data_IF_239457936340
#
_entry.id   IF_239457936340
#
_cell.length_a   1.000
_cell.length_b   1.000
_cell.length_c   1.000
_cell.angle_alpha   90.00
_cell.angle_beta   90.00
_cell.angle_gamma   90.00
#
_symmetry.space_group_name_H-M   'P 1'
#
loop_
_entity.id
_entity.type
_entity.pdbx_description
1 polymer ?
#
# COMPACT_ATOMS: atom_id res chain seq x y z
N UNK A 1 -40.64 -6.71 26.94
CA UNK A 1 -39.05 -6.95 27.24
C UNK A 1 -38.38 -8.16 26.96
N UNK A 2 -37.94 -8.81 25.90
CA UNK A 2 -38.36 -9.87 25.75
C UNK A 2 -36.52 -10.39 25.87
N UNK A 3 -36.53 -11.18 26.87
CA UNK A 3 -34.81 -12.00 27.15
C UNK A 3 -34.84 -13.11 26.47
N UNK A 4 -34.94 -13.46 24.91
CA UNK A 4 -34.45 -14.79 24.27
C UNK A 4 -34.07 -14.63 23.26
N UNK A 5 -32.83 -15.10 23.50
CA UNK A 5 -32.11 -15.75 22.55
C UNK A 5 -30.17 -15.22 22.69
N UNK A 6 -29.66 -15.70 23.86
CA UNK A 6 -28.38 -15.96 23.82
C UNK A 6 -28.25 -17.39 23.50
N UNK A 7 -27.48 -17.83 22.30
CA UNK A 7 -27.13 -19.15 22.39
C UNK A 7 -26.35 -19.98 23.23
N UNK A 8 -26.25 -21.22 23.31
CA UNK A 8 -24.82 -21.52 24.27
C UNK A 8 -23.63 -21.85 23.85
N UNK A 9 -23.69 -21.65 22.73
CA UNK A 9 -22.31 -21.15 21.73
C UNK A 9 -21.86 -19.58 22.14
N UNK A 10 -23.20 -18.70 22.57
CA UNK A 10 -22.53 -17.31 22.62
C UNK A 10 -21.88 -17.22 24.26
N UNK A 11 -22.29 -18.64 25.18
CA UNK A 11 -22.05 -18.33 26.93
C UNK A 11 -20.60 -18.78 27.00
N UNK A 12 -20.09 -19.68 25.91
CA UNK A 12 -19.42 -20.47 25.83
C UNK A 12 -18.44 -19.41 25.12
N UNK A 13 -18.09 -19.02 24.28
CA UNK A 13 -17.05 -17.85 23.97
C UNK A 13 -17.10 -17.07 24.67
N UNK A 14 -17.64 -16.14 25.70
CA UNK A 14 -17.59 -15.63 26.55
C UNK A 14 -16.88 -15.51 27.91
N UNK A 15 -17.41 -17.33 27.79
CA UNK A 15 -16.81 -17.83 29.23
C UNK A 15 -15.05 -17.90 28.86
N UNK A 16 -14.58 -18.39 27.73
CA UNK A 16 -13.68 -18.70 27.19
C UNK A 16 -12.56 -17.32 27.54
N UNK A 17 -13.09 -15.86 27.14
CA UNK A 17 -12.73 -14.83 27.10
C UNK A 17 -12.08 -13.98 28.69
N UNK A 18 -12.44 -14.81 29.46
CA UNK A 18 -12.38 -14.65 31.21
C UNK A 18 -11.36 -15.49 31.85
N UNK A 19 -11.35 -17.04 31.09
CA UNK A 19 -10.41 -17.59 32.03
C UNK A 19 -8.66 -17.23 31.05
N UNK A 20 -8.34 -16.62 30.61
CA UNK A 20 -7.43 -16.41 29.95
C UNK A 20 -6.84 -14.62 29.92
N UNK A 21 -7.03 -14.08 30.73
CA UNK A 21 -6.96 -12.43 31.49
C UNK A 21 -5.33 -12.12 30.82
N UNK A 22 -5.54 -12.02 29.85
CA UNK A 22 -4.33 -11.26 29.34
C UNK A 22 -4.62 -11.28 27.60
N UNK A 23 -5.81 -10.83 26.99
CA UNK A 23 -5.98 -10.79 25.38
C UNK A 23 -6.35 -9.01 25.25
N UNK A 24 -5.89 -8.52 25.03
CA UNK A 24 -5.79 -7.41 24.28
C UNK A 24 -7.15 -7.08 23.41
N UNK A 25 -8.09 -6.34 23.41
CA UNK A 25 -8.72 -6.55 22.64
C UNK A 25 -8.87 -6.66 20.91
N UNK A 26 -7.43 -6.15 20.50
CA UNK A 26 -6.83 -6.02 19.19
C UNK A 26 -6.71 -7.94 19.03
N UNK A 27 -6.34 -8.63 19.68
CA UNK A 27 -6.12 -10.09 19.60
C UNK A 27 -7.51 -10.93 19.49
N UNK A 28 -8.61 -10.13 20.30
CA UNK A 28 -9.98 -10.94 20.48
C UNK A 28 -10.61 -10.72 18.91
N UNK A 29 -10.05 -9.37 18.52
CA UNK A 29 -10.83 -8.99 17.14
C UNK A 29 -10.16 -9.41 15.87
N UNK A 30 -8.59 -10.21 16.07
CA UNK A 30 -8.26 -10.64 15.54
C UNK A 30 -8.37 -11.82 14.85
N UNK A 31 -8.42 -13.02 16.11
CA UNK A 31 -9.32 -13.79 16.00
C UNK A 31 -10.33 -14.13 15.54
N UNK A 32 -11.73 -13.13 15.09
CA UNK A 32 -12.66 -13.18 14.58
C UNK A 32 -12.53 -12.99 13.25
N UNK A 33 -11.77 -12.43 12.82
CA UNK A 33 -11.41 -12.20 11.75
C UNK A 33 -10.32 -13.06 10.71
N UNK A 34 -9.90 -14.01 11.44
CA UNK A 34 -9.69 -15.48 11.14
C UNK A 34 -10.23 -16.70 11.30
N UNK A 35 -11.49 -16.47 11.48
CA UNK A 35 -12.24 -17.16 11.28
C UNK A 35 -12.81 -17.85 9.61
N UNK A 36 -12.66 -18.98 9.04
CA UNK A 36 -12.24 -19.44 8.14
C UNK A 36 -14.26 -19.42 7.78
N UNK A 37 -13.86 -18.60 6.37
CA UNK A 37 -15.52 -18.39 5.44
C UNK A 37 -16.16 -16.82 6.07
N UNK A 38 -15.74 -15.37 6.95
CA UNK A 38 -16.22 -14.38 7.12
C UNK A 38 -15.09 -13.11 5.82
N UNK A 39 -15.52 -13.21 5.27
CA UNK A 39 -14.69 -11.98 4.51
C UNK A 39 -14.93 -10.47 5.89
N UNK A 40 -13.23 -9.76 6.10
CA UNK A 40 -13.20 -8.81 6.11
C UNK A 40 -14.24 -7.49 6.34
N UNK A 41 -14.87 -7.16 7.26
CA UNK A 41 -15.92 -6.31 7.28
C UNK A 41 -14.59 -4.74 6.27
N UNK A 42 -15.34 -4.04 5.67
CA UNK A 42 -14.62 -3.19 4.75
C UNK A 42 -13.85 -2.10 5.82
N UNK A 43 -14.65 -1.53 6.81
CA UNK A 43 -14.47 -0.69 8.22
C UNK A 43 -13.44 -0.96 8.80
N UNK A 44 -12.44 -2.36 8.67
CA UNK A 44 -11.75 -2.89 8.92
C UNK A 44 -10.15 -3.17 8.22
N UNK A 45 -10.47 -3.24 6.92
CA UNK A 45 -9.51 -3.03 5.86
C UNK A 45 -8.61 -1.90 5.83
N UNK A 46 -6.96 -2.57 5.82
CA UNK A 46 -6.05 -1.69 5.97
C UNK A 46 -5.19 -1.74 4.82
N UNK A 47 -4.24 -1.08 4.10
CA UNK A 47 -3.22 -1.75 2.99
C UNK A 47 -2.05 -1.18 3.26
N UNK A 48 -0.96 -1.69 2.99
CA UNK A 48 0.22 -1.50 2.43
C UNK A 48 0.65 -2.03 1.23
N UNK A 49 0.59 -0.68 0.70
CA UNK A 49 1.55 -0.87 -0.88
C UNK A 49 3.30 -0.61 -1.00
N UNK A 50 3.85 -1.85 -1.50
CA UNK A 50 4.96 -1.95 -1.54
C UNK A 50 5.07 -1.30 -3.08
N UNK A 51 5.44 -0.04 -3.19
CA UNK A 51 5.67 0.60 -4.80
C UNK A 51 6.56 0.76 -5.00
N UNK A 52 7.41 0.02 -6.31
CA UNK A 52 8.63 -0.49 -6.74
C UNK A 52 8.55 0.29 -8.08
N UNK A 53 8.96 1.98 -7.73
CA UNK A 53 9.27 2.44 -8.97
C UNK A 53 9.90 2.35 -9.44
N UNK A 54 9.84 2.49 -10.88
CA UNK A 54 10.72 2.14 -12.15
C UNK A 54 10.91 0.99 -13.12
N UNK A 55 9.75 -0.09 -12.59
CA UNK A 55 9.07 -1.11 -13.46
C UNK A 55 9.94 -2.64 -13.16
N UNK A 56 9.68 -3.15 -12.14
CA UNK A 56 9.93 -4.27 -11.74
C UNK A 56 9.49 -5.50 -12.86
N UNK A 57 10.81 -5.86 -13.24
CA UNK A 57 10.69 -7.20 -14.37
C UNK A 57 10.21 -8.13 -13.26
N UNK A 58 9.06 -8.72 -14.29
CA UNK A 58 8.33 -9.54 -14.42
C UNK A 58 8.95 -10.94 -14.37
N UNK A 59 10.34 -10.95 -15.36
CA UNK A 59 10.54 -11.90 -15.60
C UNK A 59 11.35 -12.87 -14.65
N UNK A 60 12.15 -11.66 -13.52
CA UNK A 60 13.25 -12.57 -13.16
C UNK A 60 12.19 -12.44 -11.35
N UNK A 61 10.45 -12.11 -11.27
CA UNK A 61 10.28 -12.02 -10.42
C UNK A 61 9.25 -12.86 -10.41
N UNK A 62 7.99 -12.64 -10.76
CA UNK A 62 6.68 -13.40 -10.45
C UNK A 62 5.90 -14.06 -11.60
N UNK A 63 6.76 -13.80 -12.81
CA UNK A 63 6.02 -14.31 -14.37
C UNK A 63 7.17 -15.29 -15.11
N UNK A 64 8.32 -15.67 -14.48
CA UNK A 64 9.40 -16.62 -14.99
C UNK A 64 9.12 -16.92 -16.53
N UNK A 65 9.67 -17.53 -17.30
CA UNK A 65 9.76 -17.87 -18.79
C UNK A 65 10.65 -18.85 -18.84
N UNK A 66 10.60 -19.43 -18.65
CA UNK A 66 11.97 -20.82 -18.66
C UNK A 66 12.11 -21.33 -19.72
N UNK A 67 11.07 -21.41 -20.41
CA UNK A 67 10.96 -21.85 -21.99
C UNK A 67 10.91 -20.92 -22.73
N UNK A 68 10.81 -19.45 -22.94
CA UNK A 68 11.37 -18.27 -23.67
C UNK A 68 12.09 -18.66 -24.75
N UNK A 69 12.15 -17.48 -25.78
CA UNK A 69 13.11 -17.98 -26.88
C UNK A 69 14.62 -17.24 -25.65
N UNK A 70 15.62 -17.86 -26.17
CA UNK A 70 17.09 -17.37 -26.22
C UNK A 70 17.13 -16.00 -26.22
N UNK A 71 17.49 -15.39 -25.60
CA UNK A 71 17.84 -13.65 -25.32
C UNK A 71 16.73 -12.46 -24.69
N UNK A 72 15.61 -13.34 -24.44
CA UNK A 72 14.83 -12.94 -23.85
C UNK A 72 14.10 -13.82 -22.22
N UNK A 73 13.98 -15.35 -22.03
CA UNK A 73 14.23 -15.69 -20.75
C UNK A 73 15.90 -15.04 -19.82
N UNK A 74 15.32 -15.45 -18.49
CA UNK A 74 15.83 -14.29 -17.59
C UNK A 74 17.24 -15.27 -17.37
N UNK A 75 18.70 -15.23 -17.18
CA UNK A 75 19.89 -15.40 -16.83
C UNK A 75 19.61 -16.30 -15.48
N UNK A 76 18.97 -15.96 -14.74
CA UNK A 76 18.20 -16.65 -13.61
C UNK A 76 17.07 -17.56 -13.71
N UNK A 77 16.92 -18.81 -12.95
CA UNK A 77 16.16 -19.61 -12.85
C UNK A 77 14.69 -19.78 -12.69
N UNK A 78 13.76 -20.35 -12.41
CA UNK A 78 12.66 -20.35 -11.41
C UNK A 78 12.53 -21.75 -10.28
N UNK A 79 11.98 -21.28 -9.31
CA UNK A 79 11.63 -22.08 -8.16
C UNK A 79 10.14 -22.48 -8.48
N UNK A 80 9.95 -23.85 -7.68
CA UNK A 80 8.71 -24.30 -6.94
C UNK A 80 8.40 -23.31 -5.76
N UNK A 81 7.10 -22.88 -5.39
CA UNK A 81 6.48 -22.62 -3.86
C UNK A 81 6.01 -23.16 -3.54
N UNK A 82 5.72 -23.07 -2.45
CA UNK A 82 4.92 -23.84 -1.17
C UNK A 82 3.17 -24.12 -1.70
N UNK A 83 3.08 -24.04 -3.27
CA UNK A 83 1.58 -23.92 -3.75
C UNK A 83 2.07 -24.61 -5.24
N UNK A 84 1.45 -26.03 -5.04
CA UNK A 84 1.70 -27.28 -6.38
C UNK A 84 1.53 -26.01 -7.66
N UNK A 85 2.32 -25.98 -8.54
CA UNK A 85 2.07 -25.50 -10.09
C UNK A 85 2.47 -23.91 -10.19
N UNK A 86 2.55 -23.41 -9.14
CA UNK A 86 3.26 -21.94 -8.99
C UNK A 86 4.62 -21.79 -8.65
N UNK A 87 5.46 -21.69 -9.75
CA UNK A 87 6.80 -20.93 -9.67
C UNK A 87 6.96 -19.23 -9.74
N UNK A 88 7.96 -19.24 -9.16
CA UNK A 88 8.12 -17.64 -9.26
C UNK A 88 9.53 -17.60 -9.93
N UNK A 89 10.18 -16.45 -9.67
CA UNK A 89 11.85 -16.18 -10.00
C UNK A 89 12.89 -16.24 -8.62
N UNK A 90 13.70 -17.76 -9.09
CA UNK A 90 14.78 -18.11 -8.30
C UNK A 90 15.29 -17.17 -7.17
N UNK A 91 15.23 -15.89 -6.80
CA UNK A 91 15.65 -14.97 -6.31
C UNK A 91 14.92 -14.42 -5.45
N UNK A 92 13.52 -15.50 -5.30
CA UNK A 92 12.73 -14.94 -4.56
C UNK A 92 12.34 -16.24 -3.08
N UNK A 93 13.18 -16.91 -2.65
CA UNK A 93 13.15 -17.88 -2.23
C UNK A 93 12.05 -18.00 -0.80
N UNK A 94 12.51 -17.06 -0.28
CA UNK A 94 11.34 -16.53 1.21
C UNK A 94 10.34 -16.20 0.53
N UNK A 95 9.92 -15.47 -0.36
CA UNK A 95 8.47 -15.31 -0.73
C UNK A 95 8.34 -16.50 -1.11
N UNK A 96 8.78 -17.41 -1.97
CA UNK A 96 8.11 -18.70 -2.45
C UNK A 96 7.64 -19.63 -1.64
N UNK A 97 7.84 -19.38 0.03
CA UNK A 97 7.29 -20.08 0.93
C UNK A 97 6.00 -19.65 1.90
N UNK A 98 5.94 -18.59 1.21
CA UNK A 98 4.25 -18.13 1.67
C UNK A 98 3.72 -18.17 0.54
N UNK A 99 3.65 -18.72 -0.39
CA UNK A 99 2.62 -18.21 -2.00
C UNK A 99 1.34 -18.58 -1.67
N UNK A 100 0.88 -19.51 -0.21
CA UNK A 100 -0.16 -19.70 -0.05
C UNK A 100 -0.77 -18.53 0.29
N UNK A 101 -0.17 -17.33 0.69
CA UNK A 101 -1.21 -16.28 0.99
C UNK A 101 -1.03 -15.32 0.24
N UNK A 102 -0.54 -15.35 -0.95
CA UNK A 102 -0.89 -14.44 -1.28
C UNK A 102 -1.59 -14.96 -3.24
N UNK A 103 -2.13 -14.14 -4.04
CA UNK A 103 -2.18 -14.00 -5.41
C UNK A 103 -1.49 -12.96 -6.23
N UNK A 104 -0.99 -13.94 -7.32
CA UNK A 104 0.09 -13.46 -8.49
C UNK A 104 -0.71 -12.87 -9.39
N UNK A 105 -0.85 -11.75 -9.64
CA UNK A 105 -1.89 -10.96 -11.35
C UNK A 105 -0.57 -11.05 -12.39
N UNK A 106 -0.63 -11.92 -13.19
CA UNK A 106 0.23 -11.91 -14.14
C UNK A 106 -0.41 -11.40 -15.35
N UNK A 107 -1.67 -10.99 -15.64
CA UNK A 107 -2.46 -10.24 -16.86
C UNK A 107 -2.46 -8.73 -16.38
N UNK A 108 -1.53 -7.92 -15.75
CA UNK A 108 -1.43 -6.52 -15.81
C UNK A 108 -1.20 -6.16 -17.13
N UNK A 109 -2.21 -5.10 -17.80
CA UNK A 109 -1.64 -4.36 -18.78
C UNK A 109 -2.36 -2.95 -18.65
N UNK A 110 -1.29 -2.30 -19.30
CA UNK A 110 -1.53 -0.83 -19.70
C UNK A 110 -0.95 -0.41 -21.18
N UNK A 111 -0.93 1.15 -21.28
CA UNK A 111 -0.57 1.45 -22.83
C UNK A 111 1.00 2.52 -22.49
N UNK A 112 1.21 3.02 -21.41
CA UNK A 112 1.92 3.71 -20.80
C UNK A 112 3.32 3.44 -20.76
N UNK A 113 4.28 3.80 -21.20
CA UNK A 113 5.77 3.73 -20.76
C UNK A 113 6.77 4.61 -20.79
N UNK A 114 5.95 5.64 -19.64
CA UNK A 114 6.51 6.96 -19.36
C UNK A 114 6.67 7.12 -17.69
N UNK A 115 7.60 6.96 -17.03
CA UNK A 115 7.47 7.10 -15.79
C UNK A 115 6.38 7.33 -14.86
N UNK A 116 6.86 8.74 -15.33
CA UNK A 116 5.66 9.52 -14.72
C UNK A 116 4.41 9.64 -14.59
N UNK A 117 3.99 9.71 -16.31
CA UNK A 117 2.39 9.19 -16.49
C UNK A 117 1.77 8.07 -16.36
N UNK A 118 3.19 6.72 -16.25
CA UNK A 118 2.25 5.74 -15.78
C UNK A 118 2.48 4.92 -14.58
N UNK A 119 3.08 6.15 -13.84
CA UNK A 119 3.00 6.19 -12.04
C UNK A 119 1.90 6.62 -11.51
N UNK A 120 1.52 7.29 -12.68
CA UNK A 120 0.32 8.54 -11.88
C UNK A 120 -1.04 7.84 -12.61
N UNK A 121 -0.52 7.09 -13.75
CA UNK A 121 -2.05 6.63 -14.22
C UNK A 121 -1.97 4.94 -13.13
N UNK A 122 -1.37 4.25 -12.63
CA UNK A 122 -1.19 3.36 -11.78
C UNK A 122 -1.96 3.39 -10.48
N UNK A 123 -1.64 5.03 -9.62
CA UNK A 123 -1.47 5.14 -8.73
C UNK A 123 -3.31 6.21 -8.71
N UNK A 124 -3.96 6.28 -9.81
CA UNK A 124 -5.34 7.00 -9.56
C UNK A 124 -5.93 6.32 -10.72
N UNK A 125 -5.81 5.47 -11.53
CA UNK A 125 -7.11 4.64 -11.90
C UNK A 125 -7.53 5.78 -13.40
N UNK A 126 -6.20 6.92 -13.73
CA UNK A 126 -7.00 7.41 -14.95
C UNK A 126 -5.86 8.52 -15.67
N UNK A 127 -6.22 7.68 -16.95
CA UNK A 127 -4.97 8.12 -17.82
C UNK A 127 -4.73 9.79 -18.04
N UNK A 128 -3.22 10.17 -17.51
CA UNK A 128 -2.95 11.61 -17.27
C UNK A 128 -3.75 12.44 -18.50
N UNK A 129 -3.89 13.85 -17.99
CA UNK A 129 -4.73 14.86 -18.86
C UNK A 129 -3.69 15.80 -18.25
N UNK A 130 -3.32 16.68 -19.36
CA UNK A 130 -2.47 18.31 -19.38
C UNK A 130 -3.42 19.27 -18.21
N UNK A 131 -4.65 19.04 -18.43
CA UNK A 131 -5.43 19.95 -17.53
C UNK A 131 -5.89 19.55 -16.24
N UNK A 132 -5.86 18.30 -15.87
CA UNK A 132 -6.20 17.82 -14.65
C UNK A 132 -5.41 16.74 -13.94
N UNK A 133 -5.07 16.94 -12.63
CA UNK A 133 -4.20 16.18 -12.23
C UNK A 133 -5.04 14.98 -11.27
N UNK A 134 -5.06 13.59 -11.45
CA UNK A 134 -6.31 13.26 -10.37
C UNK A 134 -5.60 12.81 -9.04
N UNK A 135 -6.40 12.33 -8.18
CA UNK A 135 -5.74 12.11 -7.01
C UNK A 135 -5.54 10.54 -6.57
N UNK A 136 -4.51 9.98 -6.00
CA UNK A 136 -4.11 8.70 -5.70
C UNK A 136 -5.40 8.05 -5.31
N UNK A 137 -4.80 6.71 -5.36
CA UNK A 137 -6.33 6.30 -4.62
C UNK A 137 -5.76 6.04 -3.00
N UNK A 138 -4.66 6.16 -2.75
CA UNK A 138 -4.16 6.49 -1.06
C UNK A 138 -5.00 7.76 -0.56
N UNK A 139 -4.80 8.70 -1.47
CA UNK A 139 -5.63 9.83 -1.00
C UNK A 139 -7.38 9.78 -1.01
N UNK A 140 -7.76 9.31 -2.12
CA UNK A 140 -9.42 8.43 -2.07
C UNK A 140 -10.03 8.01 -1.16
N UNK A 141 -9.23 6.96 -0.67
CA UNK A 141 -9.15 6.31 0.76
C UNK A 141 -9.55 7.30 1.75
N UNK A 142 -8.02 8.01 2.02
CA UNK A 142 -8.37 8.93 2.98
C UNK A 142 -9.79 9.88 3.32
N UNK A 143 -9.99 10.05 2.09
CA UNK A 143 -11.05 10.82 1.97
C UNK A 143 -12.30 10.18 2.63
N UNK A 144 -12.54 9.55 1.74
CA UNK A 144 -13.56 7.96 1.60
C UNK A 144 -13.97 7.71 3.55
N UNK A 145 -12.66 6.84 4.07
CA UNK A 145 -13.01 6.18 5.10
C UNK A 145 -12.36 7.73 5.86
N UNK A 146 -13.05 7.36 7.08
CA UNK A 146 -12.60 8.42 8.46
C UNK A 146 -11.74 7.57 8.89
N UNK A 147 -10.86 8.73 9.48
CA UNK A 147 -9.22 8.33 10.65
C UNK A 147 -9.95 7.24 11.78
N UNK A 148 -9.42 6.45 11.81
CA UNK A 148 -9.90 5.40 13.00
C UNK A 148 -9.48 6.19 14.26
N UNK A 149 -8.45 7.09 14.20
CA UNK A 149 -7.65 7.59 15.68
C UNK A 149 -6.87 9.03 14.70
N UNK A 150 -6.03 9.75 15.73
CA UNK A 150 -5.31 10.54 15.50
C UNK A 150 -4.51 10.28 14.59
N UNK A 151 -4.05 9.19 14.50
CA UNK A 151 -2.91 9.17 12.78
C UNK A 151 -3.56 9.37 11.85
N UNK A 152 -2.38 9.86 11.00
CA UNK A 152 -2.97 10.11 9.30
C UNK A 152 -3.59 9.44 8.78
N UNK A 153 -4.74 9.05 8.00
CA UNK A 153 -5.28 7.88 6.91
C UNK A 153 -4.08 7.23 6.18
N UNK A 154 -3.49 7.97 5.62
CA UNK A 154 -2.37 8.18 4.72
C UNK A 154 -1.24 8.50 4.72
N UNK A 155 -0.40 7.56 4.76
CA UNK A 155 1.22 7.24 5.57
C UNK A 155 1.66 6.97 4.42
N UNK A 156 3.08 7.95 3.75
CA UNK A 156 4.34 7.40 3.24
C UNK A 156 5.57 7.75 3.53
N UNK A 157 6.72 6.21 3.28
CA UNK A 157 7.70 6.40 3.50
C UNK A 157 8.72 5.82 2.51
N UNK A 158 10.03 5.97 2.40
CA UNK A 158 10.63 5.46 1.81
C UNK A 158 11.00 6.82 0.48
N UNK A 159 10.78 8.23 0.84
CA UNK A 159 11.53 9.05 -0.13
C UNK A 159 10.30 10.50 -0.04
N UNK A 160 10.40 11.82 -0.65
CA UNK A 160 9.75 12.19 -0.79
C UNK A 160 8.27 12.39 -1.51
N UNK A 161 7.48 12.76 -0.96
CA UNK A 161 5.51 12.66 -1.40
C UNK A 161 6.32 13.88 -2.94
N UNK A 162 5.86 12.52 -4.04
CA UNK A 162 5.56 12.77 -5.41
C UNK A 162 4.22 13.77 -5.96
N UNK A 163 4.07 14.21 -6.90
CA UNK A 163 3.17 14.60 -7.49
C UNK A 163 1.79 13.85 -7.62
N UNK A 164 1.91 12.58 -8.23
CA UNK A 164 0.89 11.69 -8.33
C UNK A 164 0.70 11.06 -7.43
N UNK A 165 1.10 11.15 -6.16
CA UNK A 165 0.56 10.46 -4.80
C UNK A 165 -0.39 11.44 -3.80
N UNK A 166 -0.34 12.40 -4.59
CA UNK A 166 -1.29 13.36 -3.65
C UNK A 166 -2.47 13.44 -3.85
N UNK A 167 -3.41 14.25 -3.57
CA UNK A 167 -4.73 14.28 -3.41
C UNK A 167 -5.41 15.24 -4.74
N UNK A 168 -4.29 15.95 -5.24
CA UNK A 168 -4.95 16.56 -6.20
C UNK A 168 -6.25 17.49 -5.87
N UNK A 169 -7.16 17.40 -6.68
CA UNK A 169 -8.46 18.31 -6.83
C UNK A 169 -9.31 18.04 -5.51
N UNK A 170 -8.59 16.89 -4.65
CA UNK A 170 -9.36 16.69 -3.51
C UNK A 170 -9.20 17.58 -1.98
N UNK A 171 -7.84 17.87 -2.25
CA UNK A 171 -7.32 19.44 -1.39
C UNK A 171 -6.69 18.78 -0.81
N UNK A 172 -5.36 19.30 -0.12
CA UNK A 172 -4.26 19.04 0.57
C UNK A 172 -4.22 18.22 1.91
N UNK A 173 -5.74 18.49 2.62
CA UNK A 173 -6.34 17.99 3.56
C UNK A 173 -6.13 15.91 3.40
N UNK A 174 -6.10 15.71 2.59
CA UNK A 174 -5.92 14.10 2.25
C UNK A 174 -4.89 13.46 1.44
N UNK A 175 -3.79 14.83 1.26
CA UNK A 175 -2.14 14.48 1.17
C UNK A 175 -1.43 13.67 1.93
N UNK A 176 -0.60 12.55 1.59
CA UNK A 176 -0.25 11.57 2.48
C UNK A 176 0.77 12.18 3.59
N UNK A 177 0.93 11.94 4.97
CA UNK A 177 1.95 12.46 5.62
C UNK A 177 3.13 11.89 5.32
N UNK A 178 4.13 12.19 5.43
CA UNK A 178 5.39 11.87 4.91
C UNK A 178 6.28 11.24 6.42
N UNK A 179 6.43 9.62 6.40
CA UNK A 179 7.47 9.19 7.23
C UNK A 179 8.59 8.97 7.64
N UNK A 180 9.06 9.87 5.97
CA UNK A 180 10.30 9.94 5.74
C UNK A 180 11.07 8.05 6.14
N UNK A 181 12.39 7.87 5.67
CA UNK A 181 13.22 6.98 5.26
C UNK A 181 13.42 5.98 7.38
N UNK A 182 12.49 4.86 7.42
CA UNK A 182 13.19 4.39 8.71
C UNK A 182 14.14 3.56 9.05
N UNK A 183 15.13 4.02 7.92
CA UNK A 183 16.38 2.81 8.09
C UNK A 183 17.92 3.95 8.26
N UNK A 184 17.07 5.55 8.04
CA UNK A 184 18.26 6.39 8.11
C UNK A 184 18.68 6.19 9.89
N UNK A 185 20.14 6.62 10.02
CA UNK A 185 20.53 7.05 11.21
C UNK A 185 19.78 8.06 12.10
N UNK A 186 19.61 7.66 13.41
CA UNK A 186 18.66 8.86 14.23
C UNK A 186 16.91 9.21 13.43
N UNK A 187 16.93 8.13 12.82
CA UNK A 187 15.35 8.13 12.03
C UNK A 187 14.47 9.00 13.18
N UNK A 188 13.92 10.08 12.80
CA UNK A 188 12.66 10.66 13.58
C UNK A 188 11.82 11.40 12.15
N UNK A 189 10.50 11.15 12.59
CA UNK A 189 9.57 12.16 11.75
C UNK A 189 9.27 12.92 11.82
N UNK A 190 9.53 14.08 11.32
CA UNK A 190 9.32 15.41 11.18
C UNK A 190 8.34 16.22 11.88
N UNK A 191 8.43 17.16 12.50
CA UNK A 191 7.52 17.85 13.01
C UNK A 191 6.34 16.71 14.47
N UNK A 192 7.02 15.74 14.66
CA UNK A 192 6.36 14.57 15.62
C UNK A 192 6.49 15.40 17.52
N UNK A 193 7.92 16.16 17.55
CA UNK A 193 8.18 16.79 18.67
C UNK A 193 8.22 18.12 18.67
N UNK A 194 7.79 18.83 19.43
CA UNK A 194 8.27 20.45 19.58
C UNK A 194 9.60 20.96 19.27
N UNK A 195 9.52 22.02 18.82
CA UNK A 195 10.71 22.65 18.89
C UNK A 195 11.58 23.05 20.29
N UNK A 196 13.03 22.80 19.93
CA UNK A 196 13.80 23.30 21.28
C UNK A 196 13.28 24.65 21.73
N UNK A 197 13.20 24.57 23.09
CA UNK A 197 12.48 26.08 23.54
C UNK A 197 11.38 26.53 23.24
N UNK A 198 10.16 25.29 22.71
CA UNK A 198 8.93 25.89 22.51
C UNK A 198 8.39 24.80 23.57
N UNK A 199 7.12 25.13 24.24
CA UNK A 199 6.75 24.56 25.37
C UNK A 199 4.61 24.71 24.85
N UNK A 200 3.93 23.60 25.73
CA UNK A 200 3.00 23.60 25.21
C UNK A 200 2.21 25.07 25.38
N UNK A 201 2.40 25.70 26.41
CA UNK A 201 1.92 26.81 26.97
C UNK A 201 1.96 28.10 25.36
N UNK A 202 3.40 28.24 25.16
CA UNK A 202 3.08 29.01 24.27
C UNK A 202 2.86 28.72 22.71
N UNK A 203 2.68 27.37 22.51
CA UNK A 203 1.76 26.38 21.31
C UNK A 203 0.43 26.88 21.35
N UNK A 204 -0.21 27.04 22.51
CA UNK A 204 -2.03 27.06 22.92
C UNK A 204 -1.77 29.21 23.25
N UNK A 205 -0.65 29.51 23.34
CA UNK A 205 -0.89 31.20 23.14
C UNK A 205 -1.10 31.44 21.80
N UNK A 206 0.09 31.04 21.02
CA UNK A 206 0.27 31.35 19.46
C UNK A 206 -0.90 30.92 18.76
N UNK A 207 -2.01 29.60 18.82
CA UNK A 207 -2.72 29.25 18.08
C UNK A 207 -3.94 30.16 18.75
N UNK A 208 -4.38 30.67 19.86
CA UNK A 208 -5.68 31.22 20.04
C UNK A 208 -4.96 32.82 19.15
N UNK A 209 -4.05 33.61 19.23
CA UNK A 209 -3.51 34.50 18.37
C UNK A 209 -3.65 34.23 17.11
N UNK A 210 -3.55 33.37 16.30
CA UNK A 210 -3.58 32.54 14.92
C UNK A 210 -5.49 32.75 14.68
N UNK A 211 -5.87 31.81 15.57
CA UNK A 211 -7.68 32.13 15.62
C UNK A 211 -8.20 33.35 15.42
N UNK A 212 -7.57 34.46 16.41
CA UNK A 212 -8.34 35.45 16.11
C UNK A 212 -7.95 36.08 14.85
N UNK A 213 -6.62 36.03 14.28
CA UNK A 213 -6.42 36.44 12.91
C UNK A 213 -7.15 35.90 12.01
N UNK A 214 -7.19 34.24 11.98
CA UNK A 214 -7.87 33.80 11.00
C UNK A 214 -9.47 34.30 10.67
N UNK A 215 -10.13 34.46 11.75
CA UNK A 215 -11.07 34.96 12.26
C UNK A 215 -11.93 35.87 10.68
N UNK A 216 -11.04 37.09 10.87
CA UNK A 216 -10.86 38.04 9.97
C UNK A 216 -10.62 37.58 8.71
N UNK A 217 -9.23 36.79 8.04
CA UNK A 217 -9.08 36.25 7.06
C UNK A 217 -10.56 34.96 5.94
N UNK A 218 -10.81 34.63 7.12
CA UNK A 218 -12.11 33.40 6.77
C UNK A 218 -13.64 33.87 5.88
N UNK A 219 -13.32 35.71 6.14
CA UNK A 219 -15.08 36.09 5.79
C UNK A 219 -14.34 36.66 4.02
N UNK A 220 -13.35 36.49 3.93
CA UNK A 220 -12.72 36.91 2.66
C UNK A 220 -12.03 35.84 1.69
N UNK A 221 -11.85 34.23 2.49
CA UNK A 221 -11.68 33.04 1.39
C UNK A 221 -13.09 32.37 1.24
N UNK A 222 -12.65 32.76 -0.28
CA UNK A 222 -13.84 31.81 -1.17
C UNK A 222 -13.63 30.62 -1.45
N UNK A 223 -12.00 30.28 -1.47
CA UNK A 223 -11.48 29.09 -2.17
C UNK A 223 -10.76 28.30 -0.86
N UNK A 224 -11.36 28.56 0.51
CA UNK A 224 -11.02 27.20 1.88
C UNK A 224 -9.72 27.02 1.99
N UNK A 225 -8.71 28.23 1.56
CA UNK A 225 -7.31 27.64 1.62
C UNK A 225 -6.93 27.57 3.06
N UNK A 226 -8.05 28.64 3.79
CA UNK A 226 -7.59 28.83 5.35
C UNK A 226 -7.97 27.26 6.15
N UNK A 227 -9.40 26.76 6.08
CA UNK A 227 -9.62 25.87 6.55
C UNK A 227 -8.66 24.65 6.37
N UNK A 228 -8.54 24.25 5.05
CA UNK A 228 -7.27 23.32 4.80
C UNK A 228 -5.91 23.52 5.54
N UNK A 229 -5.46 24.75 5.64
CA UNK A 229 -4.37 24.99 6.60
C UNK A 229 -4.81 25.14 8.25
N UNK A 230 -5.93 25.23 8.42
CA UNK A 230 -6.14 24.90 9.95
C UNK A 230 -5.99 23.25 10.16
N UNK A 231 -6.89 22.79 9.30
CA UNK A 231 -7.10 20.86 9.47
C UNK A 231 -5.50 20.77 9.58
N UNK A 232 -4.48 21.15 8.51
CA UNK A 232 -3.18 20.38 8.90
C UNK A 232 -2.41 21.25 9.89
N UNK A 233 -3.07 22.18 10.28
CA UNK A 233 -2.14 22.56 11.62
C UNK A 233 -2.60 21.95 12.72
N UNK A 234 -3.71 21.71 12.78
CA UNK A 234 -4.57 21.10 14.06
C UNK A 234 -4.29 19.43 14.00
N UNK A 235 -4.06 18.37 13.03
CA UNK A 235 -4.09 17.58 12.16
C UNK A 235 -2.04 17.35 13.40
N UNK A 236 -0.91 18.29 12.60
CA UNK A 236 0.04 17.76 13.37
C UNK A 236 0.28 18.31 15.22
N UNK A 237 -0.33 19.53 15.43
CA UNK A 237 -0.52 19.41 16.49
C UNK A 237 -1.24 18.07 17.41
N UNK A 238 -2.00 17.61 17.04
CA UNK A 238 -3.01 16.39 17.31
C UNK A 238 -1.78 15.41 17.64
N UNK A 239 -1.10 15.39 16.44
CA UNK A 239 0.27 14.05 16.28
C UNK A 239 1.07 14.32 17.21
N UNK A 240 1.73 15.34 17.31
CA UNK A 240 2.77 15.85 18.49
C UNK A 240 2.12 15.46 19.99
N UNK A 241 0.90 15.88 20.09
CA UNK A 241 0.69 15.19 21.81
C UNK A 241 -0.14 13.80 21.37
N UNK A 242 0.15 13.01 20.44
CA UNK A 242 -0.51 11.73 20.82
C UNK A 242 0.62 11.21 21.09
N UNK A 243 0.65 10.33 22.65
CA UNK A 243 1.87 9.30 22.51
C UNK A 243 1.55 8.12 22.18
N UNK A 244 0.60 7.86 21.29
CA UNK A 244 -0.04 6.57 20.36
C UNK A 244 0.81 6.53 19.19
N UNK A 245 1.16 8.12 19.45
CA UNK A 245 1.31 8.68 17.31
C UNK A 245 3.15 8.22 17.42
N UNK A 246 3.65 8.67 18.17
CA UNK A 246 4.99 8.55 18.67
C UNK A 246 5.32 7.59 19.08
N UNK A 247 4.52 6.22 19.67
CA UNK A 247 5.40 5.15 19.58
C UNK A 247 4.77 4.16 17.77
N UNK A 248 3.89 4.67 17.92
CA UNK A 248 3.45 4.08 16.26
C UNK A 248 4.88 4.45 15.24
N UNK A 249 5.46 5.53 15.45
CA UNK A 249 6.58 5.59 14.77
C UNK A 249 7.76 5.27 15.27
N UNK A 250 7.99 4.89 16.37
CA UNK A 250 9.48 4.44 16.74
C UNK A 250 9.95 3.25 17.11
N UNK A 251 10.19 2.97 15.59
CA UNK A 251 10.70 1.90 15.33
C UNK A 251 11.41 0.68 15.76
N UNK A 252 12.60 2.12 16.93
CA UNK A 252 13.58 1.16 17.74
C UNK A 252 13.23 0.65 18.66
N UNK A 253 11.94 0.83 18.99
CA UNK A 253 11.42 -0.05 20.15
C UNK A 253 10.83 -1.36 19.51
N UNK A 254 11.01 -2.00 17.89
CA UNK A 254 10.87 -3.26 18.26
C UNK A 254 12.11 -4.24 18.32
N UNK A 255 12.08 -5.33 18.62
CA UNK A 255 13.26 -6.19 18.87
C UNK A 255 14.47 -6.22 17.65
N UNK A 256 15.49 -5.91 18.16
CA UNK A 256 16.56 -6.35 16.95
C UNK A 256 16.42 -7.52 15.97
N UNK A 257 16.31 -8.67 16.61
CA UNK A 257 16.28 -9.84 15.53
C UNK A 257 14.71 -9.22 14.97
N UNK A 258 13.83 -8.76 15.09
CA UNK A 258 12.81 -8.65 14.40
C UNK A 258 13.06 -7.94 13.19
N UNK A 259 13.81 -5.98 13.59
CA UNK A 259 14.42 -5.39 12.71
C UNK A 259 15.08 -6.30 11.84
N UNK A 260 16.58 -7.09 11.99
CA UNK A 260 17.10 -7.62 11.46
C UNK A 260 15.98 -8.72 10.60
N UNK A 261 15.10 -9.53 10.66
CA UNK A 261 14.30 -10.29 9.86
C UNK A 261 13.59 -9.74 8.50
N UNK A 262 13.20 -8.45 8.98
CA UNK A 262 13.15 -7.52 7.59
C UNK A 262 13.61 -6.90 6.93
N UNK A 263 15.29 -7.25 7.24
CA UNK A 263 16.19 -6.68 6.71
C UNK A 263 16.33 -4.86 7.13
N UNK A 264 17.84 -4.63 7.34
CA UNK A 264 18.08 -3.14 7.42
C UNK A 264 18.78 -2.40 5.88
N UNK A 265 17.46 -2.15 5.37
CA UNK A 265 17.10 -1.28 4.31
C UNK A 265 16.26 -0.59 4.58
N UNK A 266 15.99 0.55 3.58
CA UNK A 266 15.24 1.23 3.49
C UNK A 266 13.56 0.42 3.15
N UNK A 267 13.59 -0.51 2.52
CA UNK A 267 12.38 -1.08 2.07
C UNK A 267 11.80 -2.20 3.49
N UNK A 268 12.37 -2.73 3.96
CA UNK A 268 12.78 -3.57 5.15
C UNK A 268 12.18 -2.97 6.34
N UNK A 269 12.71 -2.19 6.42
CA UNK A 269 12.80 -1.11 7.58
C UNK A 269 10.92 -0.21 7.40
N UNK A 270 11.19 0.26 6.26
CA UNK A 270 9.63 0.44 5.75
C UNK A 270 8.74 -0.42 5.75
N UNK A 271 8.75 -1.44 5.44
CA UNK A 271 7.97 -2.51 6.08
C UNK A 271 7.28 -2.76 7.17
N UNK A 272 8.62 -2.81 7.91
CA UNK A 272 8.49 -2.91 9.94
C UNK A 272 7.88 -1.70 9.73
N UNK A 273 7.94 -0.64 9.67
CA UNK A 273 6.91 0.70 10.36
C UNK A 273 5.47 0.65 9.48
N UNK A 274 5.69 0.31 8.28
CA UNK A 274 4.25 0.16 7.27
C UNK A 274 3.06 -1.20 8.86
N UNK A 275 3.76 -1.86 8.89
CA UNK A 275 3.27 -2.82 9.90
C UNK A 275 2.94 -2.26 11.03
N UNK A 276 4.07 -1.23 11.91
CA UNK A 276 3.09 -0.76 13.01
C UNK A 276 2.02 0.11 12.69
N UNK A 277 2.28 1.01 11.44
CA UNK A 277 1.22 1.56 11.72
C UNK A 277 -0.43 0.92 11.62
N UNK A 278 -0.14 0.02 10.59
CA UNK A 278 -1.32 -0.36 10.31
C UNK A 278 -2.44 -1.30 11.63
N UNK A 279 -1.28 -1.60 12.39
CA UNK A 279 -1.57 -2.04 13.75
C UNK A 279 -2.17 -0.88 14.49
N UNK A 280 -1.62 0.49 14.77
CA UNK A 280 -1.89 1.21 15.18
C UNK A 280 -3.34 1.80 14.32
N UNK A 281 -3.66 1.49 13.53
CA UNK A 281 -5.36 1.69 12.57
C UNK A 281 -4.68 2.87 11.68
N UNK A 282 -3.95 3.10 11.03
CA UNK A 282 -3.99 3.39 9.63
C UNK A 282 -4.53 2.70 8.34
N UNK A 283 -5.52 3.68 7.82
CA UNK A 283 -6.14 3.02 6.99
C UNK A 283 -5.08 2.69 5.68
N UNK A 284 -3.96 3.36 5.32
CA UNK A 284 -3.32 3.11 3.87
C UNK A 284 -1.75 3.82 4.23
N UNK A 285 -0.61 2.79 3.85
CA UNK A 285 0.53 2.87 4.39
C UNK A 285 1.22 2.86 2.70
N UNK A 286 2.04 3.30 1.81
CA UNK A 286 2.80 3.09 0.86
C UNK A 286 4.39 3.08 1.09
N UNK A 287 5.07 2.37 1.07
CA UNK A 287 6.10 1.54 1.26
C UNK A 287 6.62 2.13 -0.13
N UNK A 288 7.98 3.30 -0.64
CA UNK A 288 8.47 3.06 -1.42
C UNK A 288 10.04 2.46 -1.84
N UNK A 289 10.24 2.02 -2.68
CA UNK A 289 11.54 1.74 -2.99
C UNK A 289 11.50 2.07 -4.60
N UNK A 290 12.62 3.10 -4.60
CA UNK A 290 13.30 3.31 -5.97
C UNK A 290 14.54 3.07 -6.70
N UNK A 291 14.66 3.06 -8.23
CA UNK A 291 15.30 2.40 -8.91
C UNK A 291 15.64 0.98 -8.99
N UNK A 292 14.26 0.57 -10.14
CA UNK A 292 13.77 -0.53 -10.52
C UNK A 292 14.00 -0.29 -11.79
N UNK A 293 14.33 0.59 -12.38
CA UNK A 293 14.55 0.91 -13.62
C UNK A 293 15.84 0.81 -14.37
N UNK A 294 15.96 -0.93 -14.57
CA UNK A 294 17.02 -1.47 -14.91
C UNK A 294 17.14 -1.42 -16.31
N UNK A 295 17.36 -0.33 -17.36
CA UNK A 295 17.75 -0.24 -18.82
C UNK A 295 19.10 -0.78 -19.28
N UNK A 296 20.50 -1.13 -18.03
CA UNK A 296 21.44 -1.77 -18.06
C UNK A 296 21.91 -2.21 -16.48
N UNK A 297 22.69 -3.25 -16.73
CA UNK A 297 23.55 -4.12 -15.88
C UNK A 297 21.70 -4.83 -14.85
N UNK A 298 21.30 -4.90 -15.30
CA UNK A 298 19.78 -5.23 -15.03
C UNK A 298 20.55 -6.88 -13.82
N UNK A 299 20.89 -7.41 -14.19
CA UNK A 299 20.78 -9.36 -14.08
C UNK A 299 22.31 -9.14 -12.46
N UNK A 300 22.89 -7.83 -12.43
CA UNK A 300 23.85 -7.84 -11.39
C UNK A 300 22.76 -6.96 -10.38
N UNK A 301 22.59 -6.26 -10.18
CA UNK A 301 21.51 -5.02 -9.42
C UNK A 301 20.59 -5.38 -9.09
N UNK A 302 20.13 -6.47 -9.67
CA UNK A 302 18.53 -7.22 -9.06
C UNK A 302 18.92 -8.69 -8.41
N UNK A 303 20.15 -8.96 -8.78
CA UNK A 303 20.50 -10.39 -8.12
C UNK A 303 21.18 -9.78 -6.56
N UNK A 304 21.76 -8.98 -6.66
CA UNK A 304 22.82 -8.58 -5.53
C UNK A 304 22.16 -7.51 -4.04
N UNK A 305 21.12 -6.75 -5.00
CA UNK A 305 20.61 -6.12 -4.37
C UNK A 305 18.93 -5.88 -4.30
N UNK A 306 18.54 -5.36 -5.35
CA UNK A 306 17.10 -5.74 -5.64
C UNK A 306 15.95 -6.66 -4.89
N UNK A 307 15.40 -7.46 -5.51
CA UNK A 307 15.38 -8.83 -5.26
C UNK A 307 15.72 -9.38 -4.26
N UNK A 308 16.36 -9.83 -3.54
CA UNK A 308 17.28 -9.89 -1.81
C UNK A 308 16.69 -9.50 -0.90
N UNK A 309 16.56 -7.82 -1.24
CA UNK A 309 15.86 -6.85 -0.38
C UNK A 309 14.53 -6.96 -0.17
N UNK A 310 13.64 -6.95 -1.34
CA UNK A 310 12.55 -7.34 -1.97
C UNK A 310 11.64 -8.76 -1.21
N UNK A 311 12.03 -9.49 -1.26
CA UNK A 311 11.69 -10.96 -0.79
C UNK A 311 12.13 -11.16 0.39
N UNK A 312 13.12 -10.80 1.35
CA UNK A 312 13.62 -10.54 2.45
C UNK A 312 12.09 -9.85 3.21
N UNK A 313 12.00 -8.55 3.12
CA UNK A 313 10.91 -7.53 3.48
C UNK A 313 9.64 -8.06 3.31
N UNK A 314 9.17 -8.86 2.14
CA UNK A 314 7.86 -9.12 1.56
C UNK A 314 7.33 -10.32 2.37
N UNK A 315 8.80 -11.34 2.34
CA UNK A 315 8.47 -12.40 3.32
C UNK A 315 8.16 -12.16 4.80
N UNK A 316 9.23 -11.45 5.55
CA UNK A 316 8.42 -11.21 6.45
C UNK A 316 7.89 -10.15 7.02
N UNK A 317 6.98 -9.31 6.48
CA UNK A 317 5.96 -8.50 6.14
C UNK A 317 4.67 -9.43 6.42
N UNK A 318 4.60 -10.65 5.72
CA UNK A 318 3.51 -11.81 5.38
C UNK A 318 3.57 -12.63 6.50
N UNK A 319 4.86 -13.07 7.12
CA UNK A 319 5.02 -13.35 8.46
C UNK A 319 4.26 -13.27 9.11
N UNK A 320 4.77 -11.89 9.94
CA UNK A 320 4.68 -11.13 10.80
C UNK A 320 3.10 -10.50 10.72
N UNK A 321 2.51 -10.10 10.18
CA UNK A 321 0.88 -10.28 10.03
C UNK A 321 0.38 -11.24 10.09
N UNK A 322 0.77 -12.50 9.69
CA UNK A 322 0.21 -13.44 10.25
C UNK A 322 0.08 -14.17 11.35
N UNK A 323 1.47 -13.97 12.00
CA UNK A 323 1.50 -14.37 13.22
C UNK A 323 0.70 -13.28 14.13
N UNK A 324 0.79 -12.03 13.96
CA UNK A 324 -0.72 -11.37 14.54
C UNK A 324 -2.10 -11.46 14.97
N UNK A 325 -2.29 -12.28 13.29
CA UNK A 325 -3.56 -12.57 13.16
C UNK A 325 -3.88 -11.01 12.28
N UNK A 326 -3.39 -10.57 11.53
CA UNK A 326 -3.59 -9.43 10.98
C UNK A 326 -4.09 -8.81 9.85
N UNK A 327 -2.89 -10.24 8.86
CA UNK A 327 -3.51 -10.56 7.92
C UNK A 327 -4.68 -10.43 6.93
N UNK A 328 -5.75 -11.62 7.37
CA UNK A 328 -7.35 -11.42 6.95
C UNK A 328 -7.55 -9.70 6.86
N UNK A 329 -7.07 -8.60 7.82
CA UNK A 329 -7.44 -7.08 7.97
C UNK A 329 -6.70 -6.18 7.44
N UNK A 330 -5.77 -6.67 6.74
CA UNK A 330 -4.21 -5.67 6.14
C UNK A 330 -3.44 -7.05 4.52
N UNK A 331 -4.56 -5.57 3.37
CA UNK A 331 -4.14 -6.15 1.99
C UNK A 331 -2.73 -5.35 1.98
N UNK A 332 -1.81 -6.32 1.51
CA UNK A 332 -1.05 -5.89 0.90
C UNK A 332 -0.37 -6.29 -0.56
N UNK A 333 -0.07 -4.75 -0.88
CA UNK A 333 -0.01 -4.82 -2.32
C UNK A 333 1.56 -4.72 -2.91
N UNK A 334 2.16 -5.67 -3.89
CA UNK A 334 3.75 -5.37 -4.25
C UNK A 334 3.18 -4.89 -5.69
N UNK A 335 3.47 -3.62 -5.98
CA UNK A 335 3.28 -3.09 -7.22
C UNK A 335 4.38 -2.24 -7.68
N UNK A 336 4.02 -2.10 -9.39
CA UNK A 336 4.98 -1.12 -10.15
C UNK A 336 4.01 -0.71 -11.25
N UNK A 337 4.22 0.35 -12.12
CA UNK A 337 3.99 1.33 -13.24
C UNK A 337 3.36 0.40 -14.10
N UNK A 338 4.99 -0.33 -14.51
CA UNK A 338 4.92 -1.21 -15.56
C UNK A 338 5.42 -2.79 -15.42
N UNK A 339 5.79 -3.56 -16.73
CA UNK A 339 6.86 -4.48 -16.23
C UNK A 339 8.23 -4.22 -17.64
N UNK A 340 8.67 -5.07 -17.81
CA UNK A 340 10.12 -5.13 -18.74
C UNK A 340 10.01 -5.70 -20.12
N UNK A 341 10.43 -5.12 -21.01
CA UNK A 341 10.72 -6.16 -22.26
C UNK A 341 11.00 -7.13 -22.19
N UNK A 342 11.03 -8.54 -23.15
CA UNK A 342 10.95 -9.83 -23.22
C UNK A 342 12.16 -9.30 -24.07
N UNK A 343 12.40 -8.66 -24.43
CA UNK A 343 14.03 -9.17 -25.05
C UNK A 343 15.09 -7.67 -23.96
N UNK A 344 15.81 -8.84 -23.54
CA UNK A 344 17.73 -8.41 -23.24
C UNK A 344 18.44 -7.53 -24.22
N UNK A 345 18.40 -6.00 -24.13
CA UNK A 345 19.13 -5.04 -24.27
C UNK A 345 20.25 -5.38 -24.62
N UNK A 346 21.17 -4.71 -25.74
CA UNK A 346 22.37 -4.29 -25.87
C UNK A 346 23.43 -3.93 -24.57
N UNK A 347 22.49 -3.63 -23.59
CA UNK A 347 23.39 -3.08 -22.08
C UNK A 347 22.68 -4.01 -21.25
N UNK A 348 22.85 -5.22 -21.12
CA UNK A 348 22.29 -6.08 -20.14
C UNK A 348 21.38 -5.89 -19.64
N UNK A 349 20.09 -5.44 -19.76
CA UNK A 349 19.17 -4.52 -19.31
C UNK A 349 17.66 -4.73 -20.19
N UNK A 350 16.75 -4.65 -19.75
CA UNK A 350 15.86 -4.82 -20.24
C UNK A 350 14.47 -2.89 -20.65
N UNK A 351 14.25 -2.46 -21.05
CA UNK A 351 13.37 -1.34 -21.82
C UNK A 351 11.54 -2.08 -21.11
N UNK A 352 11.15 -0.83 -21.09
CA UNK A 352 9.54 -0.32 -20.92
C UNK A 352 8.49 -1.49 -21.21
N UNK A 353 7.98 -1.87 -20.89
CA UNK A 353 6.91 -2.85 -21.21
C UNK A 353 5.50 -3.11 -20.67
N UNK A 354 4.59 -1.83 -21.07
CA UNK A 354 3.36 -1.47 -20.41
C UNK A 354 2.22 -2.75 -20.76
N UNK A 355 2.50 -3.32 -21.89
CA UNK A 355 1.53 -4.44 -22.30
C UNK A 355 1.49 -5.76 -21.93
N UNK A 356 2.26 -6.09 -20.39
CA UNK A 356 1.98 -7.29 -19.70
C UNK A 356 3.09 -6.99 -18.72
N UNK A 357 2.49 -6.98 -17.62
CA UNK A 357 3.43 -6.97 -15.96
C UNK A 357 2.45 -7.27 -15.11
N UNK A 358 3.44 -8.01 -14.36
CA UNK A 358 2.75 -8.69 -12.71
C UNK A 358 2.67 -7.63 -11.39
N UNK A 359 1.58 -8.18 -10.87
CA UNK A 359 0.98 -7.31 -9.73
C UNK A 359 1.14 -8.76 -8.54
N UNK A 360 1.46 -8.39 -7.10
CA UNK A 360 1.06 -9.49 -6.05
C UNK A 360 -0.12 -8.45 -5.16
N UNK A 361 -0.97 -9.30 -4.72
CA UNK A 361 -1.72 -9.16 -3.61
C UNK A 361 -2.09 -10.22 -2.61
N UNK A 362 -1.66 -10.18 -1.29
CA UNK A 362 -1.91 -10.73 -0.29
C UNK A 362 -2.59 -10.41 0.46
N UNK A 363 -3.50 -11.16 1.42
CA UNK A 363 -4.36 -10.69 2.99
C UNK A 363 -5.58 -9.99 1.85
N UNK A 364 -6.40 -9.29 3.21
CA UNK A 364 -7.25 -7.79 3.15
C UNK A 364 -8.96 -9.06 2.43
N UNK A 365 -8.75 -10.56 3.00
CA UNK A 365 -9.80 -11.13 2.46
C UNK A 365 -9.42 -11.59 0.51
N UNK A 366 -8.68 -11.15 0.12
CA UNK A 366 -8.33 -12.13 -0.84
C UNK A 366 -7.46 -13.37 -0.71
N UNK A 367 -7.94 -13.90 -1.82
CA UNK A 367 -7.68 -15.66 -1.47
C UNK A 367 -6.24 -15.80 -1.73
N UNK A 368 -5.00 -16.27 -1.14
CA UNK A 368 -4.04 -16.86 -1.65
C UNK A 368 -3.70 -17.99 -2.44
N UNK A 369 -2.75 -18.23 -2.67
CA UNK A 369 -2.05 -19.88 -3.40
C UNK A 369 -2.84 -19.87 -5.39
N UNK A 370 -2.79 -18.73 -5.45
CA UNK A 370 -3.04 -18.50 -6.84
C UNK A 370 -2.62 -17.75 -7.95
N UNK A 371 -2.74 -17.73 -9.21
CA UNK A 371 -2.10 -16.93 -9.99
C UNK A 371 -3.32 -16.00 -10.90
N UNK A 372 -3.55 -15.11 -11.24
CA UNK A 372 -4.78 -14.86 -11.94
C UNK A 372 -4.30 -13.99 -13.20
N UNK A 373 -4.58 -14.41 -14.09
CA UNK A 373 -4.74 -14.53 -15.90
C UNK A 373 -3.10 -14.88 -16.15
N UNK A 374 -2.65 -14.87 -17.14
CA UNK A 374 -1.68 -15.36 -18.17
C UNK A 374 -1.15 -14.61 -19.42
N UNK A 375 0.39 -14.78 -19.32
CA UNK A 375 0.73 -13.87 -20.54
C UNK A 375 0.99 -15.10 -21.54
N UNK A 376 1.81 -14.39 -22.75
CA UNK A 376 2.83 -15.79 -23.69
C UNK A 376 3.37 -16.34 -23.01
N UNK A 377 4.04 -17.61 -23.83
CA UNK A 377 5.25 -18.01 -23.54
C UNK A 377 6.39 -17.25 -23.29
N UNK A 378 6.84 -15.73 -23.92
CA UNK A 378 7.46 -14.70 -24.22
C UNK A 378 7.12 -13.93 -23.46
N UNK A 379 6.13 -13.52 -23.04
CA UNK A 379 5.46 -12.58 -22.24
C UNK A 379 5.41 -11.00 -22.78
N UNK A 380 5.33 -11.24 -24.25
CA UNK A 380 4.77 -10.25 -25.09
C UNK A 380 3.56 -9.57 -24.46
N UNK A 381 2.51 -10.36 -24.76
CA UNK A 381 1.20 -9.68 -24.48
C UNK A 381 0.21 -10.85 -23.56
N UNK A 382 -0.77 -10.31 -23.05
CA UNK A 382 -1.72 -10.76 -22.01
C UNK A 382 -2.30 -12.10 -22.71
N UNK A 383 -2.71 -13.21 -22.76
CA UNK A 383 -3.18 -14.09 -23.66
C UNK A 383 -4.41 -14.19 -22.36
N UNK A 384 -4.51 -14.19 -20.99
CA UNK A 384 -5.65 -14.85 -20.31
C UNK A 384 -5.87 -13.52 -19.53
N UNK A 385 -7.76 -13.68 -19.41
CA UNK A 385 -7.76 -12.81 -18.56
C UNK A 385 -7.39 -11.02 -18.27
N UNK A 386 -7.22 -10.28 -19.11
CA UNK A 386 -6.59 -8.84 -18.93
C UNK A 386 -7.15 -7.80 -18.27
N UNK A 387 -6.37 -7.50 -17.16
CA UNK A 387 -6.34 -6.98 -15.89
C UNK A 387 -6.12 -5.38 -16.19
N UNK A 388 -6.99 -4.46 -16.87
CA UNK A 388 -6.49 -2.96 -16.44
C UNK A 388 -6.64 -2.02 -15.18
N UNK A 389 -5.41 -1.17 -15.47
CA UNK A 389 -5.11 -0.45 -14.26
C UNK A 389 -6.17 -0.48 -13.53
N UNK A 390 -7.35 0.65 -14.54
CA UNK A 390 -8.58 1.19 -13.38
C UNK A 390 -9.28 -0.33 -12.49
N UNK A 391 -9.50 -1.61 -13.63
CA UNK A 391 -10.05 -2.29 -12.44
C UNK A 391 -9.72 -3.12 -11.76
N UNK A 392 -7.89 -3.25 -11.46
CA UNK A 392 -7.20 -2.87 -10.38
C UNK A 392 -7.45 -2.28 -9.18
N UNK A 393 -7.48 -0.99 -9.53
CA UNK A 393 -8.03 0.05 -8.30
C UNK A 393 -9.47 0.10 -8.14
N UNK A 394 -10.47 0.15 -9.14
CA UNK A 394 -12.12 -0.59 -8.77
C UNK A 394 -12.09 -1.54 -7.50
N UNK A 395 -11.60 -2.70 -7.86
CA UNK A 395 -11.09 -3.57 -7.18
C UNK A 395 -10.60 -3.38 -5.53
N UNK A 396 -9.80 -2.21 -5.39
CA UNK A 396 -9.59 -1.84 -4.12
C UNK A 396 -10.14 -1.18 -3.40
N UNK A 397 -11.26 -0.08 -3.56
CA UNK A 397 -12.04 0.09 -3.99
C UNK A 397 -13.40 -0.30 -3.21
N UNK A 398 -13.69 -1.37 -3.77
CA UNK A 398 -14.73 -2.58 -3.82
C UNK A 398 -14.54 -3.02 -2.30
N UNK A 399 -12.85 -3.59 -2.20
CA UNK A 399 -12.85 -4.28 -1.22
C UNK A 399 -12.99 -3.36 0.06
N UNK A 400 -12.69 -1.96 0.18
CA UNK A 400 -13.29 -0.62 0.96
C UNK A 400 -14.52 -0.42 1.10
N UNK A 401 -15.12 -1.05 0.46
CA UNK A 401 -17.09 -0.30 0.64
C UNK A 401 -16.81 1.09 0.18
N UNK A 402 -15.82 1.53 -1.03
CA UNK A 402 -15.64 2.41 -1.83
C UNK A 402 -16.53 2.74 -3.03
N UNK A 403 -17.49 3.53 -2.56
CA UNK A 403 -18.31 3.67 -4.74
C UNK A 403 -17.53 4.19 -5.33
N UNK A 404 -17.16 3.75 -6.14
CA UNK A 404 -16.04 3.73 -7.45
C UNK A 404 -16.54 4.36 -8.79
N UNK A 405 -17.91 4.09 -8.77
CA UNK A 405 -19.09 4.37 -9.49
C UNK A 405 -19.46 6.05 -9.28
N UNK A 406 -19.02 6.82 -8.26
CA UNK A 406 -19.46 7.98 -7.42
C UNK A 406 -18.57 8.94 -8.38
N UNK A 407 -18.92 10.35 -8.55
CA UNK A 407 -18.68 11.20 -8.97
C UNK A 407 -17.64 12.33 -7.72
N UNK A 408 -16.65 13.05 -8.52
CA UNK A 408 -16.19 13.98 -7.78
C UNK A 408 -16.21 15.39 -8.22
N UNK A 409 -16.54 16.33 -7.72
CA UNK A 409 -16.39 17.95 -8.29
C UNK A 409 -14.85 18.24 -8.33
N UNK A 410 -14.15 18.24 -9.66
CA UNK A 410 -12.88 18.86 -10.04
C UNK A 410 -12.63 20.12 -9.55
N UNK A 411 -11.82 20.85 -9.42
CA UNK A 411 -11.25 22.26 -9.59
C UNK A 411 -11.69 23.02 -10.01
N UNK A 412 -11.43 22.47 -11.14
CA UNK A 412 -12.65 23.42 -12.91
C UNK A 412 -13.97 23.53 -12.87
N UNK A 413 -14.57 22.36 -11.95
CA UNK A 413 -16.09 22.53 -11.86
C UNK A 413 -16.62 21.44 -13.00
N UNK A 414 -15.54 20.51 -13.41
CA UNK A 414 -16.45 19.52 -14.06
C UNK A 414 -16.23 18.31 -12.92
N UNK A 415 -17.61 17.27 -13.42
CA UNK A 415 -17.75 16.18 -13.11
C UNK A 415 -16.62 15.08 -13.17
N UNK A 416 -16.10 14.45 -11.88
CA UNK A 416 -15.00 13.39 -12.71
C UNK A 416 -15.45 12.00 -12.02
N UNK A 417 -15.44 11.09 -12.11
CA UNK A 417 -15.76 9.69 -11.75
C UNK A 417 -14.46 9.71 -11.18
N UNK A 418 -14.79 8.71 -10.25
CA UNK A 418 -13.84 7.63 -9.38
C UNK A 418 -13.00 6.65 -10.33
N UNK A 419 -13.72 5.98 -10.33
CA UNK A 419 -13.56 5.03 -12.04
C UNK A 419 -13.86 5.17 -13.28
N UNK A 420 -13.39 5.35 -14.14
CA UNK A 420 -14.05 5.73 -15.57
C UNK A 420 -14.61 4.43 -15.96
N UNK A 421 -15.74 4.26 -16.65
CA UNK A 421 -16.51 3.36 -17.85
C UNK A 421 -15.50 2.97 -18.81
N UNK A 422 -15.77 1.70 -19.21
CA UNK A 422 -16.47 0.50 -18.65
C UNK A 422 -15.59 -0.38 -17.52
N UNK A 423 -15.04 0.55 -17.04
CA UNK A 423 -14.04 -0.66 -15.60
C UNK A 423 -14.40 -1.01 -14.25
N UNK A 424 -14.52 -2.26 -14.35
CA UNK A 424 -15.16 -2.74 -12.96
C UNK A 424 -14.08 -3.48 -12.39
N UNK A 425 -14.74 -3.36 -10.45
CA UNK A 425 -13.79 -4.46 -9.97
C UNK A 425 -13.45 -6.20 -10.55
N UNK A 426 -12.89 -6.56 -9.65
CA UNK A 426 -11.85 -7.68 -10.45
C UNK A 426 -12.94 -8.79 -9.59
N UNK A 427 -13.38 -9.68 -9.79
CA UNK A 427 -14.46 -10.26 -8.92
C UNK A 427 -13.27 -11.68 -8.09
N UNK A 428 -12.53 -11.60 -9.00
CA UNK A 428 -11.50 -13.27 -8.36
C UNK A 428 -10.90 -12.40 -7.17
N UNK A 429 -10.86 -11.25 -7.28
CA UNK A 429 -9.84 -10.67 -5.93
C UNK A 429 -10.59 -9.91 -4.78
N UNK A 430 -12.12 -10.04 -5.48
CA UNK A 430 -13.10 -9.76 -3.73
C UNK A 430 -13.60 -10.95 -2.91
N UNK A 431 -13.00 -12.22 -2.95
CA UNK A 431 -13.01 -13.06 -2.25
C UNK A 431 -11.81 -13.74 -2.01
#
# INVERSE_FOLDING_TARGET
MDLHSFSRRSFLSVGALTLFGRFRLGEALALRAAAPGSSPKPENLSIILLWLAGGLSQFESWDPKPAAKEGYRSKFGSIPTNVTGIQVGELLPLSARHADKYTIIRSMTSQDAVHESAQAFMLSGHAPRSTLQFPSYGSVIAKELSPRNELPPYILTGGPVRKWEQAAFLGPKYNPFLADDPNKENYKVRDLDLPLGVDWARVDRRNSLLRLADRQFRRMDTVGIVDAMDTHHQTALTLIRSERAKRAFKIESEPEKLREKYGRTSLGQGCLLARRLVEEGVRFVSVRSGGWDHHFNLFNDISTKKLPELDRAFAALLEDLNERGMLGTTMVIVGTEFGRTPEINVNDGRDHWPAAFSLVVAGGGVDGGRTLGATDQNCWEVVERPIHVPDFIATIYAKLGIDYHQMYQSNVGRPVRVIDEPFEAVQELLT
#
